data_IF_697770632520
#
_entry.id   IF_697770632520
#
_cell.length_a   1.000
_cell.length_b   1.000
_cell.length_c   1.000
_cell.angle_alpha   90.00
_cell.angle_beta   90.00
_cell.angle_gamma   90.00
#
_symmetry.space_group_name_H-M   'P 1'
#
loop_
_entity.id
_entity.type
_entity.pdbx_description
1 polymer ?
#
# COMPACT_ATOMS: atom_id res chain seq x y z
N UNK A 1 -33.31 -37.32 -7.55
CA UNK A 1 -32.00 -37.45 -7.54
C UNK A 1 -31.62 -35.95 -7.49
N UNK A 2 -31.51 -35.74 -5.91
CA UNK A 2 -31.47 -34.30 -5.46
C UNK A 2 -30.40 -34.13 -4.79
N UNK A 3 -29.31 -33.01 -5.55
CA UNK A 3 -27.74 -32.22 -4.93
C UNK A 3 -28.34 -31.90 -3.39
N UNK A 4 -28.06 -32.27 -2.68
CA UNK A 4 -28.14 -31.67 -0.94
C UNK A 4 -26.69 -31.22 -1.19
N UNK A 5 -25.78 -30.48 -1.13
CA UNK A 5 -23.85 -30.15 -0.97
C UNK A 5 -24.36 -29.53 0.16
N UNK A 6 -23.86 -30.33 1.30
CA UNK A 6 -24.35 -29.36 2.69
C UNK A 6 -23.35 -28.60 3.06
N UNK A 7 -23.60 -27.01 3.10
CA UNK A 7 -23.07 -25.54 3.68
C UNK A 7 -22.17 -25.91 4.98
N UNK A 8 -20.96 -26.26 4.87
CA UNK A 8 -20.20 -26.69 5.86
C UNK A 8 -18.58 -25.66 6.43
N UNK A 9 -18.76 -24.40 6.68
CA UNK A 9 -17.60 -24.01 7.66
C UNK A 9 -16.55 -24.70 7.30
N UNK A 10 -15.41 -24.15 7.22
CA UNK A 10 -13.97 -24.43 7.88
C UNK A 10 -13.16 -23.64 8.74
N UNK A 11 -12.93 -23.71 9.95
CA UNK A 11 -12.40 -22.99 10.22
C UNK A 11 -11.27 -23.64 11.50
N UNK A 12 -10.04 -23.25 11.16
CA UNK A 12 -8.75 -23.11 11.70
C UNK A 12 -8.10 -24.30 11.14
N UNK A 13 -6.63 -24.80 10.50
CA UNK A 13 -5.55 -24.21 11.40
C UNK A 13 -4.49 -24.47 10.56
N UNK A 14 -3.82 -23.15 10.38
CA UNK A 14 -2.36 -22.99 11.57
C UNK A 14 -1.33 -24.29 11.66
N UNK A 15 -0.35 -24.14 10.40
CA UNK A 15 0.95 -24.39 10.59
C UNK A 15 1.92 -23.70 9.71
N UNK A 16 2.91 -22.37 9.95
CA UNK A 16 4.05 -23.44 10.87
C UNK A 16 5.18 -22.45 9.60
N UNK A 17 5.32 -21.06 9.29
CA UNK A 17 6.39 -20.83 8.55
C UNK A 17 7.18 -19.78 9.47
N UNK A 18 8.11 -20.03 10.32
CA UNK A 18 9.09 -19.03 10.82
C UNK A 18 10.45 -18.25 10.40
N UNK A 19 10.14 -17.57 9.89
CA UNK A 19 11.20 -16.06 9.79
C UNK A 19 11.61 -15.47 11.65
N UNK A 20 13.02 -15.58 11.16
CA UNK A 20 13.62 -15.21 12.62
C UNK A 20 13.07 -13.96 13.25
N UNK A 21 13.55 -13.70 14.72
CA UNK A 21 13.24 -12.34 15.48
C UNK A 21 14.36 -11.32 14.95
N UNK A 22 13.81 -10.53 14.82
CA UNK A 22 14.68 -8.94 14.69
C UNK A 22 13.88 -7.84 15.15
N UNK A 23 13.80 -7.95 17.04
CA UNK A 23 13.15 -7.11 17.55
C UNK A 23 13.59 -5.61 17.42
N UNK A 24 12.63 -4.78 16.58
CA UNK A 24 12.77 -3.11 16.46
C UNK A 24 11.50 -2.68 16.76
N UNK A 25 11.01 -2.44 17.83
CA UNK A 25 10.12 -1.55 17.95
C UNK A 25 9.24 -0.64 17.33
N UNK A 26 8.09 -1.04 16.49
CA UNK A 26 6.97 -0.83 15.97
C UNK A 26 6.05 -0.25 16.66
N UNK A 27 6.16 0.76 17.72
CA UNK A 27 5.19 2.18 18.07
C UNK A 27 4.26 2.38 16.90
N UNK A 28 2.99 1.18 16.63
CA UNK A 28 2.27 1.79 15.65
C UNK A 28 1.59 3.33 16.23
N UNK A 29 2.46 4.22 15.45
CA UNK A 29 1.91 5.44 15.58
C UNK A 29 0.53 5.43 14.68
N UNK A 30 -0.27 5.29 15.72
CA UNK A 30 -1.79 5.75 15.53
C UNK A 30 -1.70 7.13 14.80
N UNK A 31 -1.08 7.21 13.54
CA UNK A 31 -0.66 8.61 12.59
C UNK A 31 -1.62 9.76 12.76
N UNK A 32 -2.15 10.04 13.65
CA UNK A 32 -2.88 11.71 13.19
C UNK A 32 -2.84 12.04 12.43
N UNK A 33 -4.15 12.23 12.11
CA UNK A 33 -4.74 12.89 10.13
C UNK A 33 -3.87 14.25 10.21
N UNK A 34 -3.38 14.51 10.41
CA UNK A 34 -2.70 15.98 10.52
C UNK A 34 -2.03 16.52 9.07
N UNK A 35 -1.85 15.54 8.02
CA UNK A 35 -1.79 15.85 6.54
C UNK A 35 -3.74 15.73 5.82
N UNK A 36 -4.76 15.15 6.78
CA UNK A 36 -5.76 15.07 6.38
C UNK A 36 -6.50 16.22 5.23
N UNK A 37 -6.77 16.53 4.66
CA UNK A 37 -7.35 17.39 4.00
C UNK A 37 -9.12 17.73 4.58
N UNK A 38 -8.96 18.79 4.86
CA UNK A 38 -10.72 18.85 5.73
C UNK A 38 -11.55 19.95 4.55
N UNK A 39 -12.05 19.13 3.63
CA UNK A 39 -12.76 19.37 2.40
C UNK A 39 -12.21 20.13 1.44
N UNK A 40 -12.80 20.86 0.62
CA UNK A 40 -12.75 21.54 -0.16
C UNK A 40 -11.68 23.20 -0.39
N UNK A 41 -11.12 23.11 0.48
CA UNK A 41 -11.01 24.83 1.06
C UNK A 41 -9.63 25.03 0.14
N UNK A 42 -9.49 26.03 -0.10
CA UNK A 42 -8.27 26.82 -0.85
C UNK A 42 -6.71 26.26 -0.29
N UNK A 43 -6.99 26.75 0.99
CA UNK A 43 -5.88 26.94 1.85
C UNK A 43 -5.17 25.32 2.21
N UNK A 44 -6.17 24.55 2.02
CA UNK A 44 -4.86 22.88 2.23
C UNK A 44 -4.70 22.11 1.04
N UNK A 45 -6.11 22.98 0.38
CA UNK A 45 -5.46 22.72 -1.42
C UNK A 45 -3.78 22.99 -1.85
N UNK A 46 -3.73 24.29 -1.46
CA UNK A 46 -2.31 24.56 -1.63
C UNK A 46 -1.15 23.97 -0.92
N UNK A 47 -1.38 23.84 0.98
CA UNK A 47 -0.42 23.44 1.81
C UNK A 47 -0.04 21.57 1.33
N UNK A 48 -1.80 21.03 0.66
CA UNK A 48 -1.51 19.50 -0.11
C UNK A 48 -0.62 19.22 -1.39
N UNK A 49 -0.62 20.77 -2.33
CA UNK A 49 0.33 20.64 -3.22
C UNK A 49 1.73 20.70 -3.14
N UNK A 50 2.07 21.84 -1.98
CA UNK A 50 3.26 22.26 -1.62
C UNK A 50 3.70 21.04 -0.49
N UNK A 51 3.25 20.13 -0.05
CA UNK A 51 4.24 18.86 0.49
C UNK A 51 3.80 18.03 -0.71
N UNK A 52 3.69 17.66 -1.94
CA UNK A 52 3.30 17.34 -3.07
C UNK A 52 2.83 15.53 -2.49
N UNK A 53 1.96 15.71 -1.84
CA UNK A 53 1.13 15.04 -1.46
C UNK A 53 0.06 14.12 -2.35
N UNK A 54 0.27 14.51 -3.57
CA UNK A 54 -0.85 13.65 -4.15
C UNK A 54 0.81 12.82 -4.98
N UNK A 55 1.60 13.20 -5.36
CA UNK A 55 2.88 12.31 -5.79
C UNK A 55 3.09 11.33 -5.15
N UNK A 56 3.06 11.86 -3.86
CA UNK A 56 3.66 10.79 -2.79
C UNK A 56 2.35 9.71 -2.62
N UNK A 57 0.97 10.07 -2.86
CA UNK A 57 0.11 8.73 -2.87
C UNK A 57 -0.19 8.16 -4.34
N UNK A 58 0.30 9.05 -5.43
CA UNK A 58 0.42 8.24 -6.40
C UNK A 58 1.43 7.10 -6.09
N UNK A 59 2.52 7.59 -5.80
CA UNK A 59 3.74 6.10 -5.47
C UNK A 59 3.22 5.65 -4.92
N UNK A 60 2.50 5.19 -3.76
CA UNK A 60 2.39 4.65 -2.84
C UNK A 60 1.11 3.38 -3.83
N UNK A 61 0.08 3.65 -4.26
CA UNK A 61 -0.62 2.76 -5.51
C UNK A 61 -0.67 2.22 -6.55
N UNK A 62 1.10 3.04 -7.15
CA UNK A 62 2.09 1.97 -7.95
C UNK A 62 2.39 1.27 -7.63
N UNK A 63 3.34 1.25 -6.46
CA UNK A 63 4.17 0.46 -5.96
C UNK A 63 3.59 -0.40 -5.38
N UNK A 64 1.94 -0.07 -4.81
CA UNK A 64 0.93 -1.75 -4.50
C UNK A 64 0.26 -2.02 -6.09
N UNK A 65 0.35 -1.73 -7.05
CA UNK A 65 -0.46 -2.08 -8.13
C UNK A 65 0.81 -3.10 -8.44
N UNK A 66 2.05 -2.68 -8.82
CA UNK A 66 3.66 -3.31 -9.02
C UNK A 66 3.72 -4.96 -8.51
N UNK A 67 3.46 -4.23 -7.10
CA UNK A 67 3.79 -5.69 -5.66
C UNK A 67 2.53 -7.11 -6.70
N UNK A 68 1.19 -6.59 -7.24
CA UNK A 68 0.17 -7.57 -7.82
C UNK A 68 0.61 -7.69 -9.12
N UNK A 69 1.00 -6.69 -10.02
CA UNK A 69 1.10 -6.82 -11.46
C UNK A 69 2.71 -6.79 -11.85
N UNK A 70 3.66 -7.18 -11.34
CA UNK A 70 5.04 -7.07 -11.62
C UNK A 70 5.37 -6.37 -12.94
N UNK A 71 4.78 -7.46 -14.30
CA UNK A 71 5.13 -7.50 -15.61
C UNK A 71 4.65 -6.19 -16.00
N UNK A 72 3.83 -5.48 -15.41
CA UNK A 72 3.28 -4.01 -15.62
C UNK A 72 4.35 -2.77 -16.00
N UNK A 73 5.00 -2.66 -17.21
CA UNK A 73 6.20 -1.97 -17.48
C UNK A 73 5.57 -0.54 -17.04
N UNK A 74 4.72 -0.58 -17.69
CA UNK A 74 3.65 1.15 -17.76
C UNK A 74 3.85 1.61 -15.96
N UNK A 75 3.32 0.65 -15.16
CA UNK A 75 2.98 0.58 -13.90
C UNK A 75 4.45 1.70 -12.88
N UNK A 76 5.79 0.35 -13.58
CA UNK A 76 7.17 0.73 -13.33
C UNK A 76 7.53 2.14 -13.69
N UNK A 77 7.76 2.24 -14.83
CA UNK A 77 8.08 3.62 -15.36
C UNK A 77 7.25 4.73 -15.13
N UNK A 78 5.96 4.56 -14.80
CA UNK A 78 5.15 5.91 -13.57
C UNK A 78 5.87 6.00 -12.59
N UNK A 79 6.52 4.68 -11.56
CA UNK A 79 6.90 4.93 -10.26
C UNK A 79 7.92 5.63 -10.33
N UNK A 80 9.07 5.34 -11.72
CA UNK A 80 10.20 5.73 -11.73
C UNK A 80 10.47 7.62 -11.65
N UNK A 81 9.19 8.06 -12.78
CA UNK A 81 9.21 9.64 -13.29
C UNK A 81 8.78 9.89 -11.32
N UNK A 82 7.90 9.52 -10.82
CA UNK A 82 7.05 10.04 -9.52
C UNK A 82 8.14 9.68 -7.74
N UNK A 83 8.22 8.75 -8.30
CA UNK A 83 9.30 8.48 -7.08
C UNK A 83 10.48 7.26 -7.76
N UNK A 84 11.26 8.31 -7.91
CA UNK A 84 12.42 7.00 -8.61
C UNK A 84 13.15 6.65 -7.47
N UNK A 85 13.69 7.24 -5.90
CA UNK A 85 14.27 6.27 -4.78
C UNK A 85 13.63 5.02 -4.79
N UNK A 86 11.88 5.01 -4.91
CA UNK A 86 11.12 3.76 -4.65
C UNK A 86 11.37 3.17 -6.02
N UNK A 87 11.09 3.57 -6.92
CA UNK A 87 11.69 2.68 -8.18
C UNK A 87 12.33 1.82 -8.09
N UNK A 88 14.05 2.44 -7.43
CA UNK A 88 15.14 1.83 -7.40
C UNK A 88 15.64 0.42 -6.78
N UNK A 89 14.12 0.66 -5.73
CA UNK A 89 14.72 -0.69 -4.61
C UNK A 89 13.51 -1.44 -5.28
N UNK A 90 12.70 -1.74 -6.24
CA UNK A 90 11.74 -2.58 -6.48
C UNK A 90 12.69 -3.08 -7.92
N UNK A 91 13.47 -2.46 -8.49
CA UNK A 91 14.62 -3.08 -9.39
C UNK A 91 15.21 -3.97 -9.20
N UNK A 92 15.97 -3.34 -7.84
CA UNK A 92 17.36 -3.87 -6.99
C UNK A 92 16.73 -5.65 -6.65
#
# INVERSE_FOLDING_TARGET
MDRDVPFMETRRQRTGFKWGVHEMVNIVKRGGKKNRKHDRNKIWCKAYRARSQHEKNKAVRLGKHIARHPADRCAVTALARVAPAMALKIAA
#
